data_IF_707689934994
#
_entry.id   IF_707689934994
#
_cell.length_a   1.000
_cell.length_b   1.000
_cell.length_c   1.000
_cell.angle_alpha   90.00
_cell.angle_beta   90.00
_cell.angle_gamma   90.00
#
_symmetry.space_group_name_H-M   'P 1'
#
loop_
_entity.id
_entity.type
_entity.pdbx_description
1 polymer ?
#
# COMPACT_ATOMS: atom_id res chain seq x y z
N UNK A 1 -16.29 -36.32 -16.72
CA UNK A 1 -16.81 -34.51 -16.59
C UNK A 1 -15.50 -34.55 -16.13
N UNK A 2 -14.39 -33.58 -17.04
CA UNK A 2 -13.28 -32.90 -16.61
C UNK A 2 -14.06 -31.75 -15.63
N UNK A 3 -13.37 -31.34 -14.37
CA UNK A 3 -13.76 -29.86 -13.47
C UNK A 3 -13.55 -28.80 -14.24
N UNK A 4 -14.13 -27.51 -14.54
CA UNK A 4 -14.09 -26.48 -15.09
C UNK A 4 -14.72 -25.49 -14.24
N UNK A 5 -13.21 -24.89 -13.98
CA UNK A 5 -12.99 -23.63 -12.81
C UNK A 5 -14.19 -22.56 -13.14
N UNK A 6 -14.02 -22.19 -14.12
CA UNK A 6 -14.97 -20.87 -14.46
C UNK A 6 -16.60 -21.81 -14.66
N UNK A 7 -17.18 -22.38 -15.20
CA UNK A 7 -18.19 -22.89 -15.11
C UNK A 7 -18.56 -23.00 -13.76
N UNK A 8 -17.91 -23.64 -12.63
CA UNK A 8 -18.47 -24.00 -11.52
C UNK A 8 -18.38 -22.67 -10.10
N UNK A 9 -17.59 -21.77 -11.01
CA UNK A 9 -17.24 -20.50 -10.46
C UNK A 9 -18.52 -19.29 -10.82
N UNK A 10 -19.48 -19.49 -12.25
CA UNK A 10 -20.17 -19.28 -12.99
C UNK A 10 -21.66 -19.72 -11.76
N UNK A 11 -21.95 -21.22 -11.68
CA UNK A 11 -22.96 -21.62 -10.94
C UNK A 11 -23.00 -21.05 -9.79
N UNK A 12 -21.85 -20.59 -8.90
CA UNK A 12 -21.97 -19.89 -7.53
C UNK A 12 -22.64 -18.01 -7.71
N UNK A 13 -22.38 -18.02 -8.75
CA UNK A 13 -22.71 -16.45 -9.29
C UNK A 13 -24.30 -16.12 -9.53
N UNK A 14 -24.33 -16.97 -10.15
CA UNK A 14 -25.83 -17.63 -10.58
C UNK A 14 -26.78 -17.94 -9.76
N UNK A 15 -26.04 -18.26 -8.58
CA UNK A 15 -27.10 -18.57 -7.79
C UNK A 15 -27.65 -17.79 -6.47
N UNK A 16 -26.60 -16.33 -6.70
CA UNK A 16 -26.88 -14.57 -5.99
C UNK A 16 -27.92 -14.33 -6.92
N UNK A 17 -28.18 -14.47 -8.46
CA UNK A 17 -29.23 -13.80 -9.09
C UNK A 17 -30.56 -14.65 -9.55
N UNK A 18 -30.35 -15.86 -8.53
CA UNK A 18 -31.55 -16.38 -9.09
C UNK A 18 -32.72 -16.10 -8.83
N UNK A 19 -33.17 -14.90 -8.67
CA UNK A 19 -34.56 -14.15 -8.25
C UNK A 19 -34.89 -13.09 -9.20
N UNK A 20 -33.30 -12.74 -9.65
CA UNK A 20 -33.73 -11.84 -11.21
C UNK A 20 -34.03 -12.49 -12.30
N UNK A 21 -34.16 -12.13 -13.59
CA UNK A 21 -34.69 -12.26 -14.85
C UNK A 21 -32.81 -11.31 -15.68
N UNK A 22 -32.45 -12.57 -16.13
CA UNK A 22 -31.22 -12.51 -16.41
C UNK A 22 -30.82 -12.16 -18.57
N UNK A 23 -30.41 -11.78 -18.74
CA UNK A 23 -30.61 -11.61 -20.16
C UNK A 23 -29.52 -13.02 -20.84
N UNK A 24 -29.85 -13.23 -22.01
CA UNK A 24 -29.32 -14.99 -22.38
C UNK A 24 -28.25 -14.99 -22.66
N UNK A 25 -27.62 -13.78 -22.73
CA UNK A 25 -26.04 -13.24 -23.08
C UNK A 25 -25.40 -13.14 -21.93
N UNK A 26 -25.71 -13.06 -20.28
CA UNK A 26 -25.36 -12.84 -19.30
C UNK A 26 -24.49 -14.69 -18.87
N UNK A 27 -24.76 -15.54 -19.04
CA UNK A 27 -23.69 -16.81 -18.80
C UNK A 27 -22.41 -16.35 -19.61
N UNK A 28 -22.47 -16.24 -20.61
CA UNK A 28 -21.41 -16.26 -21.80
C UNK A 28 -20.44 -15.26 -21.25
N UNK A 29 -21.16 -14.04 -21.05
CA UNK A 29 -20.10 -12.62 -20.60
C UNK A 29 -19.72 -12.95 -19.42
N UNK A 30 -20.57 -13.51 -18.38
CA UNK A 30 -19.88 -14.29 -17.18
C UNK A 30 -18.65 -14.81 -17.06
N UNK A 31 -19.01 -16.04 -18.25
CA UNK A 31 -17.50 -17.05 -18.04
C UNK A 31 -16.40 -16.50 -18.42
N UNK A 32 -16.51 -15.85 -19.53
CA UNK A 32 -15.74 -15.34 -20.66
C UNK A 32 -14.45 -13.84 -19.27
N UNK A 33 -15.80 -13.65 -18.09
CA UNK A 33 -15.11 -12.42 -17.39
C UNK A 33 -14.55 -13.41 -16.52
N UNK A 34 -14.90 -14.49 -15.85
CA UNK A 34 -14.05 -15.28 -15.15
C UNK A 34 -13.17 -15.68 -14.98
N UNK A 35 -12.79 -15.98 -16.18
CA UNK A 35 -11.28 -16.30 -17.12
C UNK A 35 -10.41 -15.21 -17.36
N UNK A 36 -10.45 -14.32 -17.18
CA UNK A 36 -9.64 -13.20 -17.41
C UNK A 36 -9.69 -11.91 -16.13
N UNK A 37 -10.80 -11.68 -15.42
CA UNK A 37 -11.02 -11.00 -14.76
C UNK A 37 -10.28 -12.10 -12.95
N UNK A 38 -9.63 -10.50 -12.02
CA UNK A 38 -9.78 -11.31 -10.95
C UNK A 38 -10.78 -11.76 -10.02
N UNK A 39 -10.97 -12.92 -9.67
CA UNK A 39 -12.32 -13.73 -9.58
C UNK A 39 -12.62 -13.14 -8.17
N UNK A 40 -11.50 -12.87 -6.98
CA UNK A 40 -11.61 -12.01 -5.64
C UNK A 40 -12.71 -10.57 -5.64
N UNK A 41 -12.43 -10.15 -7.03
CA UNK A 41 -12.71 -8.19 -7.19
C UNK A 41 -13.88 -8.71 -7.91
N UNK A 42 -14.34 -9.24 -8.65
CA UNK A 42 -15.23 -9.51 -9.34
C UNK A 42 -16.61 -10.39 -8.70
N UNK A 43 -16.31 -11.26 -7.93
CA UNK A 43 -17.30 -12.02 -6.61
C UNK A 43 -17.70 -10.87 -5.50
N UNK A 44 -16.50 -9.69 -5.66
CA UNK A 44 -16.96 -8.70 -4.40
C UNK A 44 -18.12 -7.67 -5.13
N UNK A 45 -18.15 -7.62 -6.62
CA UNK A 45 -18.65 -6.81 -7.19
C UNK A 45 -20.22 -7.81 -7.68
N UNK A 46 -20.41 -8.60 -7.77
CA UNK A 46 -21.41 -9.67 -7.39
C UNK A 46 -22.58 -9.09 -6.44
N UNK A 47 -22.03 -9.59 -5.79
CA UNK A 47 -22.43 -9.13 -4.19
C UNK A 47 -22.76 -7.82 -3.99
N UNK A 48 -22.03 -7.15 -4.64
CA UNK A 48 -22.44 -5.39 -3.98
C UNK A 48 -23.92 -5.15 -4.94
N UNK A 49 -23.66 -5.59 -6.52
CA UNK A 49 -24.40 -5.62 -7.63
C UNK A 49 -26.01 -6.26 -7.05
N UNK A 50 -25.89 -7.56 -6.28
CA UNK A 50 -27.18 -8.34 -5.55
C UNK A 50 -27.70 -7.30 -4.57
N UNK A 51 -26.97 -6.62 -3.87
CA UNK A 51 -27.51 -5.50 -2.65
C UNK A 51 -27.86 -4.66 -3.70
N UNK A 52 -27.45 -4.10 -4.60
CA UNK A 52 -28.22 -2.20 -4.85
C UNK A 52 -29.57 -3.06 -5.51
N UNK A 53 -29.52 -4.43 -6.46
CA UNK A 53 -30.87 -5.11 -6.64
C UNK A 53 -31.69 -5.27 -6.00
N UNK A 54 -31.91 -6.03 -4.98
CA UNK A 54 -32.62 -6.20 -3.66
C UNK A 54 -33.22 -4.64 -3.04
N UNK A 55 -32.69 -3.78 -3.39
CA UNK A 55 -33.13 -2.14 -3.22
C UNK A 55 -33.98 -1.32 -4.36
N UNK A 56 -33.26 -1.72 -5.40
CA UNK A 56 -33.55 -1.12 -6.59
C UNK A 56 -33.69 -2.47 -7.75
N UNK A 57 -35.44 -2.58 -8.23
CA UNK A 57 -35.37 -4.03 -8.57
C UNK A 57 -35.34 -3.84 -10.21
N UNK A 58 -34.89 -2.35 -10.14
CA UNK A 58 -34.54 -2.04 -11.92
C UNK A 58 -33.25 -2.37 -12.29
N UNK A 59 -32.89 -3.24 -12.98
CA UNK A 59 -31.30 -3.03 -14.18
C UNK A 59 -31.60 -3.75 -15.32
N UNK A 60 -31.44 -2.87 -16.39
CA UNK A 60 -31.28 -3.37 -17.66
C UNK A 60 -30.10 -4.16 -18.30
N UNK A 61 -28.96 -3.58 -17.56
CA UNK A 61 -28.00 -4.99 -17.42
C UNK A 61 -27.29 -5.13 -16.61
N UNK A 62 -27.01 -6.51 -15.94
CA UNK A 62 -26.34 -6.84 -14.96
C UNK A 62 -25.29 -6.74 -15.07
N UNK A 63 -24.71 -7.16 -16.16
CA UNK A 63 -23.70 -7.41 -16.22
C UNK A 63 -22.66 -5.90 -16.64
N UNK A 64 -23.20 -5.22 -16.93
CA UNK A 64 -22.66 -3.86 -16.94
C UNK A 64 -22.50 -2.73 -15.46
N UNK A 65 -23.87 -3.26 -14.74
CA UNK A 65 -23.67 -3.16 -13.23
C UNK A 65 -22.09 -3.44 -12.73
N UNK A 66 -22.63 -5.10 -12.39
CA UNK A 66 -21.28 -5.69 -12.22
C UNK A 66 -19.77 -5.21 -12.53
N UNK A 67 -19.96 -5.12 -13.71
CA UNK A 67 -18.59 -4.73 -14.78
C UNK A 67 -18.26 -2.61 -14.22
N UNK A 68 -19.00 -2.35 -13.85
CA UNK A 68 -18.93 -0.76 -13.07
C UNK A 68 -18.44 -0.59 -11.29
N UNK A 69 -19.08 -1.76 -11.17
CA UNK A 69 -18.93 -2.38 -9.76
C UNK A 69 -17.02 -2.69 -9.69
N UNK A 70 -17.11 -3.52 -10.20
CA UNK A 70 -15.70 -4.60 -10.75
C UNK A 70 -14.71 -3.39 -11.03
N UNK A 71 -14.54 -2.45 -12.30
CA UNK A 71 -13.73 -1.50 -12.22
C UNK A 71 -13.70 -0.82 -11.32
N UNK A 72 -14.63 0.07 -10.48
CA UNK A 72 -14.12 0.87 -9.37
C UNK A 72 -13.43 0.17 -8.66
N UNK A 73 -13.44 -1.33 -8.07
CA UNK A 73 -12.87 -1.87 -7.52
C UNK A 73 -11.52 -2.05 -7.65
N UNK A 74 -11.42 -2.28 -9.03
CA UNK A 74 -9.85 -2.29 -9.64
C UNK A 74 -9.01 -0.67 -9.55
N UNK A 75 -9.61 0.09 -9.84
CA UNK A 75 -9.61 1.53 -9.29
C UNK A 75 -8.53 2.10 -7.72
N UNK A 76 -9.35 1.91 -7.15
CA UNK A 76 -9.41 1.29 -5.53
C UNK A 76 -8.20 0.31 -5.33
N UNK A 77 -7.43 -0.39 -5.91
CA UNK A 77 -6.86 -1.00 -5.83
C UNK A 77 -5.30 -0.83 -6.08
N UNK A 78 -5.33 0.12 -6.90
CA UNK A 78 -4.52 0.59 -7.86
C UNK A 78 -4.28 1.89 -6.90
N UNK A 79 -5.16 2.87 -6.69
CA UNK A 79 -4.72 3.66 -5.72
C UNK A 79 -4.28 3.34 -4.20
N UNK A 80 -4.74 2.07 -3.83
CA UNK A 80 -4.38 1.83 -2.67
C UNK A 80 -2.43 1.27 -3.03
N UNK A 81 -2.18 0.51 -3.65
CA UNK A 81 -1.02 0.21 -4.05
C UNK A 81 -0.18 1.62 -4.81
N UNK A 82 -0.81 2.39 -5.75
CA UNK A 82 0.64 3.63 -5.68
C UNK A 82 0.53 4.38 -4.09
N UNK A 83 -0.70 4.48 -2.82
CA UNK A 83 0.14 4.62 -1.91
C UNK A 83 0.81 4.16 -1.25
N UNK A 84 1.12 2.96 -1.11
CA UNK A 84 2.02 2.12 -0.33
C UNK A 84 2.85 2.06 -1.15
N UNK A 85 3.01 2.11 -2.66
CA UNK A 85 4.32 2.50 -3.31
C UNK A 85 4.95 3.90 -2.40
N UNK A 86 4.21 4.94 -2.91
CA UNK A 86 4.76 6.32 -2.18
C UNK A 86 5.23 6.53 -0.95
N UNK A 87 4.73 5.80 0.25
CA UNK A 87 5.01 5.66 1.70
C UNK A 87 5.98 4.77 1.31
N UNK A 88 6.75 3.61 0.47
CA UNK A 88 7.70 2.69 0.66
C UNK A 88 8.93 3.48 0.16
N UNK A 89 8.92 3.88 -0.79
CA UNK A 89 9.98 5.16 -1.21
C UNK A 89 10.29 6.26 -0.44
N UNK A 90 9.35 6.89 0.53
CA UNK A 90 9.14 8.03 1.27
C UNK A 90 10.07 7.67 2.35
N UNK A 91 9.84 6.67 2.77
CA UNK A 91 10.94 5.41 4.38
C UNK A 91 11.92 5.23 3.55
N UNK A 92 12.08 4.48 2.73
CA UNK A 92 13.39 4.20 2.09
C UNK A 92 14.50 4.98 2.16
N UNK A 93 14.00 6.35 1.21
CA UNK A 93 14.81 7.65 0.74
C UNK A 93 15.04 8.00 2.53
N UNK A 94 14.30 8.30 3.34
CA UNK A 94 14.36 9.40 4.73
C UNK A 94 15.13 8.38 6.09
N UNK A 95 15.41 7.32 5.69
CA UNK A 95 15.97 6.17 6.62
C UNK A 95 17.40 5.94 5.98
N UNK A 96 17.30 5.66 4.31
CA UNK A 96 18.92 6.10 4.00
C UNK A 96 19.99 7.53 4.09
N UNK A 97 19.26 8.68 3.80
CA UNK A 97 19.86 9.98 4.65
C UNK A 97 20.43 9.87 5.90
N UNK A 98 19.37 9.02 6.73
CA UNK A 98 19.27 9.55 7.76
C UNK A 98 20.44 8.76 8.61
N UNK A 99 20.52 7.40 8.00
CA UNK A 99 21.34 6.79 8.38
C UNK A 99 22.94 7.06 7.66
N UNK A 100 22.96 7.30 6.42
CA UNK A 100 24.16 8.15 6.23
C UNK A 100 25.05 8.81 7.08
N UNK A 101 23.82 10.00 7.54
CA UNK A 101 24.09 11.34 8.19
C UNK A 101 25.03 10.53 9.49
N UNK A 102 24.11 9.66 10.33
CA UNK A 102 24.79 8.96 11.68
C UNK A 102 25.96 8.10 11.23
N UNK A 103 26.26 7.45 10.49
CA UNK A 103 26.84 6.64 10.52
C UNK A 103 28.34 6.87 9.44
N UNK A 104 27.94 7.77 8.65
CA UNK A 104 29.17 7.91 7.49
C UNK A 104 30.30 9.01 8.57
N UNK A 105 31.46 9.22 7.85
CA UNK A 105 32.38 10.03 8.44
C UNK A 105 32.29 11.20 7.40
N UNK A 106 33.34 10.60 6.21
CA UNK A 106 33.97 11.18 4.94
C UNK A 106 33.10 10.82 4.08
N UNK A 107 33.32 9.56 3.73
CA UNK A 107 32.82 8.96 2.50
C UNK A 107 31.46 8.33 2.99
N UNK A 108 30.87 7.73 1.97
CA UNK A 108 29.53 7.42 2.16
C UNK A 108 29.11 5.41 1.74
N UNK A 109 30.33 5.17 3.12
CA UNK A 109 30.57 3.70 3.41
C UNK A 109 30.74 2.92 4.56
N UNK A 110 29.40 3.43 5.28
CA UNK A 110 29.26 3.08 7.06
C UNK A 110 28.91 1.42 6.43
N UNK A 111 28.35 1.05 5.21
CA UNK A 111 28.15 -0.53 5.26
C UNK A 111 29.33 -1.20 4.91
N UNK A 112 30.14 -0.65 4.33
CA UNK A 112 31.57 -1.37 4.31
C UNK A 112 32.45 -1.98 5.77
N UNK A 113 32.15 -0.75 6.79
CA UNK A 113 32.98 -1.20 8.25
C UNK A 113 32.72 -3.03 8.23
N UNK A 114 34.09 -2.90 8.84
CA UNK A 114 34.79 -4.16 9.25
C UNK A 114 34.82 -4.18 10.84
N UNK A 115 34.98 -2.67 11.26
CA UNK A 115 35.21 -2.59 12.68
C UNK A 115 34.06 -3.39 13.75
N UNK A 116 34.79 -3.77 15.06
CA UNK A 116 34.13 -4.22 15.85
C UNK A 116 32.67 -2.92 16.11
N UNK A 117 32.11 -3.49 15.81
CA UNK A 117 30.47 -2.44 15.80
C UNK A 117 29.97 -2.30 17.76
N UNK A 118 30.27 -1.75 18.37
CA UNK A 118 29.85 -1.31 19.72
C UNK A 118 28.43 -0.79 19.45
N UNK A 119 27.83 -0.23 18.67
CA UNK A 119 26.62 0.50 18.47
C UNK A 119 25.65 -0.81 18.28
N UNK A 120 24.77 -1.63 18.51
CA UNK A 120 23.68 -2.49 18.30
C UNK A 120 22.96 -2.25 17.38
N UNK A 121 22.50 -1.37 17.44
CA UNK A 121 21.38 -1.09 15.78
C UNK A 121 22.40 -0.69 14.99
N UNK A 122 23.66 -0.15 14.78
CA UNK A 122 24.45 -0.50 13.51
C UNK A 122 24.73 -1.95 13.24
N UNK A 123 25.14 -2.39 14.34
CA UNK A 123 25.27 -3.99 14.17
C UNK A 123 24.19 -4.93 13.23
N UNK A 124 23.29 -4.92 13.90
CA UNK A 124 21.81 -5.15 13.50
C UNK A 124 21.56 -4.92 11.87
N UNK A 125 22.28 -3.54 11.57
CA UNK A 125 21.70 -2.90 10.32
C UNK A 125 22.95 -3.58 9.12
N UNK A 126 23.96 -3.68 10.04
CA UNK A 126 24.91 -4.60 9.37
C UNK A 126 24.59 -6.24 8.75
N UNK A 127 24.04 -6.75 9.58
CA UNK A 127 23.47 -7.67 9.81
C UNK A 127 22.48 -7.98 8.21
N UNK A 128 21.57 -7.02 8.23
CA UNK A 128 20.54 -7.08 7.56
C UNK A 128 21.30 -6.66 5.96
N UNK A 129 22.52 -6.06 5.75
CA UNK A 129 23.00 -6.07 4.92
C UNK A 129 23.29 -6.32 3.96
N UNK A 130 24.41 -7.72 5.05
CA UNK A 130 24.90 -8.51 4.43
C UNK A 130 24.23 -9.98 4.21
N UNK A 131 22.85 -9.95 4.12
CA UNK A 131 21.89 -11.01 3.99
C UNK A 131 21.26 -10.29 3.06
N UNK A 132 20.92 -9.00 2.49
CA UNK A 132 20.47 -8.33 1.29
C UNK A 132 21.08 -8.07 0.59
N UNK A 133 22.08 -7.86 0.41
CA UNK A 133 23.14 -7.25 -0.43
C UNK A 133 24.11 -8.47 -0.96
N UNK A 134 24.07 -8.46 -1.96
CA UNK A 134 24.98 -9.63 -2.76
C UNK A 134 26.16 -8.86 -2.86
N UNK A 135 27.35 -8.99 -3.17
CA UNK A 135 29.04 -8.34 -3.57
C UNK A 135 28.48 -7.17 -3.14
N UNK A 136 28.74 -6.61 -1.37
CA UNK A 136 28.90 -5.89 -0.67
C UNK A 136 29.42 -4.22 -1.94
N UNK A 137 31.00 -5.17 -1.81
CA UNK A 137 32.05 -4.29 -2.48
C UNK A 137 31.71 -3.42 -3.93
N UNK A 138 30.42 -3.99 -4.55
CA UNK A 138 30.24 -3.48 -5.69
C UNK A 138 29.28 -2.31 -5.62
N UNK A 139 28.99 -1.81 -4.38
CA UNK A 139 27.91 -0.94 -3.55
C UNK A 139 28.58 0.45 -3.79
N UNK A 140 28.46 1.83 -4.10
CA UNK A 140 28.88 2.96 -3.70
C UNK A 140 28.11 3.70 -3.09
N UNK A 141 27.49 3.49 -2.39
CA UNK A 141 26.41 4.45 -1.99
C UNK A 141 25.38 3.73 -0.77
N UNK A 142 24.81 4.20 0.10
CA UNK A 142 23.65 4.14 1.13
C UNK A 142 22.07 3.33 0.08
N UNK A 143 22.07 4.56 -1.15
CA UNK A 143 21.11 4.55 -1.56
C UNK A 143 20.63 3.47 -2.16
N UNK A 144 21.78 2.47 -2.62
CA UNK A 144 21.89 1.25 -3.45
C UNK A 144 21.73 0.44 -2.51
N UNK A 145 22.37 0.60 -1.01
CA UNK A 145 21.88 -0.86 -0.09
C UNK A 145 20.31 -0.49 0.26
N UNK A 146 20.04 0.64 0.30
CA UNK A 146 18.44 0.55 0.66
C UNK A 146 17.65 -0.09 -0.52
N UNK A 147 18.04 0.54 -1.63
CA UNK A 147 17.50 -0.43 -2.71
C UNK A 147 16.82 -1.67 -2.53
N UNK A 148 17.66 -2.49 -1.92
CA UNK A 148 17.54 -3.87 -1.53
C UNK A 148 16.70 -4.08 0.12
N UNK A 149 16.15 -3.13 0.01
CA UNK A 149 15.63 -3.49 1.44
C UNK A 149 14.08 -3.56 1.33
N UNK A 150 13.35 -4.82 1.57
CA UNK A 150 11.89 -4.80 1.72
C UNK A 150 11.53 -3.84 2.94
N UNK A 151 10.13 -3.75 2.58
CA UNK A 151 9.36 -2.67 3.78
C UNK A 151 9.31 -3.57 4.99
N UNK A 152 9.64 -4.34 5.70
CA UNK A 152 9.81 -5.33 6.56
C UNK A 152 11.41 -4.78 7.12
N UNK A 153 11.76 -4.98 6.55
CA UNK A 153 13.87 -4.20 7.00
C UNK A 153 13.51 -3.42 6.96
N UNK A 154 12.78 -1.96 6.54
CA UNK A 154 12.50 -0.22 6.45
C UNK A 154 12.07 -0.43 7.92
N UNK A 155 11.10 -1.37 8.50
CA UNK A 155 10.13 -0.84 9.46
C UNK A 155 11.04 -1.64 10.61
N UNK A 156 11.70 -2.24 10.81
CA UNK A 156 12.68 -2.80 11.70
C UNK A 156 13.83 -1.56 11.93
N UNK A 157 14.02 -1.27 11.09
CA UNK A 157 15.16 -0.29 10.68
C UNK A 157 15.16 0.93 11.79
N UNK A 158 13.84 1.66 11.57
CA UNK A 158 13.27 2.89 12.24
C UNK A 158 13.16 2.42 13.77
N UNK A 159 12.45 1.23 13.72
CA UNK A 159 12.39 0.32 14.88
C UNK A 159 13.50 0.49 15.94
N UNK A 160 14.48 0.06 15.30
CA UNK A 160 15.85 0.02 15.86
C UNK A 160 16.64 1.51 16.21
N UNK A 161 16.36 2.12 15.20
CA UNK A 161 16.91 3.64 15.19
C UNK A 161 15.65 4.69 15.91
N UNK A 162 14.82 4.31 17.00
CA UNK A 162 13.99 4.89 17.18
C UNK A 162 14.10 6.14 17.62
N UNK A 163 15.13 6.82 18.43
CA UNK A 163 16.18 7.73 19.05
C UNK A 163 16.58 9.05 17.91
N UNK A 164 16.24 8.78 17.00
CA UNK A 164 16.91 9.19 15.27
C UNK A 164 16.13 9.72 14.67
N UNK A 165 14.73 9.01 14.99
CA UNK A 165 13.96 9.13 13.66
C UNK A 165 12.16 9.51 14.87
N UNK A 166 12.08 9.36 16.13
CA UNK A 166 11.23 9.65 17.19
C UNK A 166 10.29 10.84 16.48
N UNK A 167 11.39 12.44 16.62
CA UNK A 167 10.47 13.80 16.58
C UNK A 167 9.93 13.46 15.35
N UNK A 168 10.22 12.82 14.46
CA UNK A 168 9.35 13.07 12.76
C UNK A 168 7.67 12.67 13.09
N UNK A 169 7.88 11.62 13.83
CA UNK A 169 6.07 11.04 14.27
C UNK A 169 5.72 11.25 15.94
N UNK A 170 6.70 11.76 16.39
CA UNK A 170 6.12 12.57 17.68
C UNK A 170 5.68 13.75 17.99
N UNK A 171 6.69 14.72 17.22
CA UNK A 171 6.52 16.36 17.63
C UNK A 171 5.37 16.88 17.36
N UNK A 172 4.86 18.28 17.50
CA UNK A 172 3.86 18.84 16.90
C UNK A 172 4.85 19.35 15.36
N UNK A 173 3.96 18.50 14.06
CA UNK A 173 3.48 19.23 12.94
C UNK A 173 2.66 20.05 12.35
N UNK A 174 3.03 20.74 11.58
CA UNK A 174 2.16 21.69 10.92
C UNK A 174 2.31 21.56 9.70
N UNK A 175 1.16 21.04 8.59
CA UNK A 175 1.07 21.23 6.94
C UNK A 175 -0.41 21.78 6.45
N UNK A 176 0.10 22.76 6.07
CA UNK A 176 -1.05 23.50 4.89
C UNK A 176 -2.07 24.37 6.69
N UNK A 177 -1.65 24.71 7.57
CA UNK A 177 -2.20 24.85 8.76
C UNK A 177 -2.79 24.28 9.44
N UNK A 178 -3.04 22.85 9.63
CA UNK A 178 -3.37 21.60 9.99
C UNK A 178 -2.52 21.20 10.86
N UNK A 179 -2.85 20.68 12.05
CA UNK A 179 -1.96 20.30 13.32
C UNK A 179 -2.09 18.61 12.72
N UNK A 180 -0.85 18.09 12.12
CA UNK A 180 -0.70 16.74 11.74
C UNK A 180 -1.11 15.89 13.21
N UNK A 181 -1.98 14.49 13.00
CA UNK A 181 -2.17 14.03 14.31
C UNK A 181 -0.23 13.07 14.73
N UNK A 182 -0.03 13.03 16.13
CA UNK A 182 1.07 12.43 16.77
C UNK A 182 1.01 10.82 16.75
N UNK A 183 1.42 9.98 15.91
CA UNK A 183 2.00 8.51 16.76
C UNK A 183 2.40 8.67 17.95
N UNK A 184 3.41 9.07 18.98
CA UNK A 184 3.28 9.23 19.78
C UNK A 184 4.21 8.36 20.81
N UNK A 185 3.97 7.47 20.87
CA UNK A 185 5.27 6.25 21.08
C UNK A 185 5.42 5.37 19.94
N UNK A 186 6.62 4.64 20.39
CA UNK A 186 7.42 3.39 19.40
C UNK A 186 6.25 2.41 19.23
N UNK A 187 5.93 1.91 20.16
CA UNK A 187 4.97 0.59 20.40
C UNK A 187 3.44 1.03 19.18
N UNK A 188 3.19 2.19 19.45
CA UNK A 188 2.16 2.71 18.82
C UNK A 188 2.33 2.74 17.07
N UNK A 189 3.42 3.43 17.10
CA UNK A 189 4.07 3.68 15.37
C UNK A 189 3.97 2.17 14.79
N UNK A 190 4.62 1.30 15.89
CA UNK A 190 5.05 -0.22 15.54
C UNK A 190 4.00 -0.78 15.19
N UNK A 191 3.03 -0.77 15.85
CA UNK A 191 1.49 -1.58 15.41
C UNK A 191 0.87 -1.04 14.36
N UNK A 192 1.03 0.60 13.63
CA UNK A 192 0.16 0.98 12.44
C UNK A 192 1.01 0.92 11.69
N UNK A 193 2.79 0.27 11.71
CA UNK A 193 3.46 0.01 10.28
C UNK A 193 3.13 -1.35 9.98
N UNK A 194 2.88 -2.52 11.36
CA UNK A 194 2.64 -3.72 11.22
C UNK A 194 1.50 -4.01 10.30
N UNK A 195 -0.16 -2.88 10.53
CA UNK A 195 -1.03 -3.44 9.84
C UNK A 195 -0.82 -2.91 8.64
N UNK A 196 -0.02 -1.75 7.97
CA UNK A 196 0.01 -1.32 6.86
C UNK A 196 1.02 -2.17 6.17
N UNK A 197 1.72 -2.51 6.45
CA UNK A 197 2.86 -3.79 5.98
C UNK A 197 1.66 -5.34 5.78
N UNK A 198 0.57 -5.42 6.56
CA UNK A 198 -0.20 -6.63 6.17
C UNK A 198 -0.92 -6.20 5.05
N UNK A 199 -1.41 -4.87 5.15
CA UNK A 199 -2.50 -4.39 3.58
C UNK A 199 -1.80 -4.37 2.58
N UNK A 200 0.05 -4.01 2.70
CA UNK A 200 0.60 -4.15 1.47
C UNK A 200 1.02 -5.02 0.94
N UNK A 201 0.77 -6.66 1.64
CA UNK A 201 0.93 -7.68 1.42
C UNK A 201 -0.04 -8.13 1.05
N UNK A 202 -1.43 -7.88 1.26
CA UNK A 202 -2.51 -8.16 0.31
C UNK A 202 -2.54 -7.55 -1.11
N UNK A 203 -2.48 -6.14 -1.00
CA UNK A 203 -2.46 -5.64 -1.84
C UNK A 203 -1.05 -6.18 -2.94
N UNK A 204 -0.24 -6.20 -2.77
CA UNK A 204 0.94 -6.82 -3.62
C UNK A 204 0.59 -7.99 -4.52
N UNK A 205 -0.31 -8.82 -3.46
CA UNK A 205 -0.61 -9.92 -3.82
C UNK A 205 -1.83 -10.47 -4.86
N UNK A 206 -2.23 -9.10 -4.83
CA UNK A 206 -3.39 -8.52 -5.59
C UNK A 206 -4.67 -9.06 -5.19
N UNK A 207 -4.55 -9.07 -3.71
CA UNK A 207 -6.00 -10.02 -3.17
C UNK A 207 -6.65 -8.01 -2.52
N UNK A 208 -8.01 -8.74 -1.99
CA UNK A 208 -8.59 -7.71 -1.74
C UNK A 208 -8.72 -7.26 -0.62
N UNK A 209 -8.08 -5.81 -0.05
CA UNK A 209 -7.54 -6.01 1.73
C UNK A 209 -9.29 -4.85 2.10
N UNK A 210 -9.32 -5.70 3.57
CA UNK A 210 -10.37 -4.90 4.33
C UNK A 210 -10.05 -4.11 5.46
N UNK A 211 -8.16 -4.14 5.27
CA UNK A 211 -7.68 -3.44 6.70
C UNK A 211 -7.59 -1.66 5.57
N UNK A 212 -8.11 -0.97 7.03
CA UNK A 212 -8.42 0.33 7.08
C UNK A 212 -6.83 1.22 7.07
N UNK A 213 -6.09 1.39 6.10
CA UNK A 213 -4.59 2.36 6.22
C UNK A 213 -4.36 3.71 5.81
N UNK A 214 -5.13 4.09 4.59
CA UNK A 214 -4.99 5.02 3.99
C UNK A 214 -4.89 6.14 5.08
N UNK A 215 -5.89 6.34 5.75
CA UNK A 215 -5.84 7.68 6.59
C UNK A 215 -4.02 7.52 7.42
N UNK A 216 -3.58 6.44 7.79
CA UNK A 216 -2.53 6.47 8.75
C UNK A 216 -1.80 6.58 7.91
N UNK A 217 -1.42 5.99 6.55
CA UNK A 217 -0.58 6.28 5.85
C UNK A 217 -0.21 7.49 5.04
N UNK A 218 -1.52 8.34 5.12
CA UNK A 218 -1.52 9.72 4.45
C UNK A 218 -0.84 10.70 5.69
N UNK A 219 -1.33 10.40 7.15
CA UNK A 219 -0.55 10.92 7.83
C UNK A 219 1.21 10.57 8.24
N UNK A 220 1.55 9.54 7.48
CA UNK A 220 2.61 8.90 7.66
C UNK A 220 3.66 9.68 6.49
N UNK A 221 3.08 9.88 5.53
CA UNK A 221 3.56 10.68 4.00
C UNK A 221 3.75 12.11 4.71
N UNK A 222 2.95 12.87 5.15
CA UNK A 222 2.56 14.23 5.48
C UNK A 222 4.05 14.21 6.59
N UNK A 223 4.09 13.41 7.56
CA UNK A 223 5.35 13.42 8.82
C UNK A 223 6.38 13.26 8.13
N UNK A 224 6.70 12.28 7.27
CA UNK A 224 8.03 12.59 6.14
C UNK A 224 8.34 13.34 5.33
N UNK A 225 7.19 14.52 5.23
CA UNK A 225 7.63 16.02 4.50
C UNK A 225 7.36 15.24 2.87
N UNK A 226 6.43 13.99 2.63
CA UNK A 226 6.22 14.03 0.95
C UNK A 226 5.33 14.85 0.67
N UNK A 227 5.57 15.19 -0.71
CA UNK A 227 4.52 16.00 -1.74
C UNK A 227 3.54 15.24 -2.28
N UNK A 228 2.67 14.03 -1.33
CA UNK A 228 1.36 13.36 -1.33
C UNK A 228 0.64 13.87 -3.09
N UNK A 229 0.38 15.24 -2.47
CA UNK A 229 -0.58 15.84 -3.26
C UNK A 229 -0.43 15.51 -5.03
N UNK A 230 1.19 16.07 -5.62
CA UNK A 230 1.57 16.08 -6.53
C UNK A 230 1.74 14.39 -7.27
N UNK A 231 2.54 13.51 -5.91
CA UNK A 231 2.46 11.96 -6.60
C UNK A 231 1.30 11.31 -6.42
N UNK A 232 0.18 11.65 -6.14
CA UNK A 232 -1.21 11.40 -6.59
C UNK A 232 -1.90 11.60 -7.83
N UNK A 233 -1.53 12.66 -8.32
CA UNK A 233 -1.97 13.27 -9.64
C UNK A 233 -1.70 12.44 -10.38
N UNK A 234 -2.30 11.05 -10.68
CA UNK A 234 -1.96 10.01 -11.64
C UNK A 234 -3.41 9.82 -12.04
N UNK A 235 -3.91 10.62 -13.29
CA UNK A 235 -4.98 10.10 -14.49
C UNK A 235 -6.73 9.96 -13.55
N UNK A 236 -7.45 9.31 -13.40
CA UNK A 236 -8.14 8.67 -12.97
C UNK A 236 -8.09 7.98 -11.42
N UNK A 237 -6.95 7.27 -11.18
CA UNK A 237 -6.52 6.75 -10.39
C UNK A 237 -6.54 7.43 -8.94
N UNK A 238 -6.50 9.00 -9.17
CA UNK A 238 -7.01 9.88 -8.02
C UNK A 238 -7.71 9.98 -7.61
N UNK A 239 -8.97 9.96 -8.52
CA UNK A 239 -10.57 9.92 -8.06
C UNK A 239 -10.48 8.90 -7.21
N UNK A 240 -9.75 7.52 -6.92
CA UNK A 240 -10.23 6.81 -6.18
C UNK A 240 -9.46 7.09 -4.73
N UNK A 241 -8.75 8.02 -4.65
CA UNK A 241 -7.72 8.40 -3.57
C UNK A 241 -8.58 9.42 -2.45
N UNK A 242 -9.23 9.17 -2.01
CA UNK A 242 -10.14 10.07 -0.64
C UNK A 242 -8.97 10.19 0.38
N UNK A 243 -8.36 11.31 0.03
CA UNK A 243 -7.66 12.03 1.35
C UNK A 243 -8.01 13.26 2.29
N UNK A 244 -8.09 12.92 3.35
CA UNK A 244 -8.70 14.38 4.93
C UNK A 244 -7.92 15.52 4.74
N UNK A 245 -7.03 15.45 4.51
CA UNK A 245 -6.22 17.16 4.85
C UNK A 245 -6.44 17.31 3.89
N UNK A 246 -6.23 19.07 3.94
CA UNK A 246 -6.93 20.25 2.79
C UNK A 246 -5.36 20.28 2.49
N UNK A 247 -5.25 19.94 0.88
CA UNK A 247 -3.92 20.48 -0.30
C UNK A 247 -4.16 21.51 -0.77
N UNK A 248 -4.87 22.26 -0.41
CA UNK A 248 -4.97 23.64 -1.30
C UNK A 248 -4.30 24.62 0.08
N UNK A 249 -2.87 25.21 -0.59
CA UNK A 249 -3.26 26.24 0.27
C UNK A 249 -4.11 27.24 0.45
N UNK A 250 -4.42 27.49 1.90
CA UNK A 250 -5.17 28.51 2.15
C UNK A 250 -4.43 30.00 1.22
N UNK A 251 -5.03 30.76 0.10
CA UNK A 251 -4.87 31.64 -0.22
C UNK A 251 -4.58 32.86 0.72
N UNK A 252 -3.22 33.06 0.84
CA UNK A 252 -1.99 34.34 1.57
C UNK A 252 -3.16 35.54 0.31
#
# INVERSE_FOLDING_TARGET
MSFELDVSSYEKIEKLFISFKLKCDFKFRMIKGISVLHFGYLWGACKEAQKILEKNQKCEDLFELIMKIYSKRCKNHQANFLLLQCYENALRSTLAVKIANLYNKLDDDWFKSSEEVSNPALKNLLKKVKKRCQKIDEYNSTWQIFDDFCLIDLEEILIEHWSEFAYIFKDKKIYKNQVLPSFGTKEHLKTKLSQIRKARNETYHNKPTKIKFKKDLEILLLRLGYNLENAIDIGEIKEAIVLRFNYNSASE
#
